data_IF_450304841096
#
_entry.id   IF_450304841096
#
_cell.length_a   1.000
_cell.length_b   1.000
_cell.length_c   1.000
_cell.angle_alpha   90.00
_cell.angle_beta   90.00
_cell.angle_gamma   90.00
#
_symmetry.space_group_name_H-M   'P 1'
#
loop_
_entity.id
_entity.type
_entity.pdbx_description
1 polymer ?
#
# COMPACT_ATOMS: atom_id res chain seq x y z
N UNK A 1 -48.70 -92.39 9.47
CA UNK A 1 -47.27 -92.49 9.74
C UNK A 1 -46.79 -91.88 8.18
N UNK A 2 -46.02 -90.85 8.23
CA UNK A 2 -44.79 -90.32 7.24
C UNK A 2 -44.88 -89.90 5.81
N UNK A 3 -44.55 -88.79 6.08
CA UNK A 3 -43.59 -87.86 5.33
C UNK A 3 -43.42 -88.08 3.58
N UNK A 4 -43.55 -86.69 3.02
CA UNK A 4 -43.08 -85.80 2.65
C UNK A 4 -42.51 -86.02 1.37
N UNK A 5 -42.62 -85.40 -0.12
CA UNK A 5 -42.35 -85.18 -0.93
C UNK A 5 -42.75 -84.66 -2.38
N UNK A 6 -42.71 -83.87 -3.26
CA UNK A 6 -41.88 -82.42 -3.21
C UNK A 6 -42.16 -81.94 -4.69
N UNK A 7 -41.87 -80.65 -5.34
CA UNK A 7 -42.20 -79.83 -6.62
C UNK A 7 -43.09 -78.93 -6.34
N UNK A 8 -43.18 -77.50 -5.36
CA UNK A 8 -43.49 -76.23 -5.67
C UNK A 8 -42.18 -75.70 -6.85
N UNK A 9 -42.80 -75.30 -8.35
CA UNK A 9 -41.43 -74.81 -8.98
C UNK A 9 -41.08 -73.49 -8.43
N UNK A 10 -40.18 -73.18 -8.27
CA UNK A 10 -39.26 -72.12 -8.26
C UNK A 10 -39.98 -70.70 -9.10
N UNK A 11 -41.03 -70.05 -7.86
CA UNK A 11 -40.75 -68.89 -7.96
C UNK A 11 -40.22 -68.01 -7.07
N UNK A 12 -38.67 -67.97 -6.97
CA UNK A 12 -38.52 -66.92 -6.39
C UNK A 12 -38.19 -65.44 -6.54
N UNK A 13 -39.56 -64.87 -6.52
CA UNK A 13 -39.30 -63.07 -6.12
C UNK A 13 -37.88 -62.59 -6.22
N UNK A 14 -37.11 -62.70 -7.12
CA UNK A 14 -35.94 -62.19 -6.57
C UNK A 14 -36.87 -60.02 -6.13
N UNK A 15 -36.24 -60.07 -4.56
CA UNK A 15 -36.66 -59.03 -3.95
C UNK A 15 -35.35 -58.05 -4.48
N UNK A 16 -35.47 -57.48 -5.64
CA UNK A 16 -33.95 -56.31 -6.02
C UNK A 16 -34.28 -55.25 -4.91
N UNK A 17 -33.95 -55.39 -3.89
CA UNK A 17 -33.64 -54.00 -3.05
C UNK A 17 -33.36 -52.60 -4.14
N UNK A 18 -33.85 -51.75 -4.16
CA UNK A 18 -34.16 -50.55 -4.49
C UNK A 18 -33.58 -49.74 -3.45
N UNK A 19 -32.01 -49.95 -3.38
CA UNK A 19 -31.29 -48.93 -2.90
C UNK A 19 -32.14 -47.34 -3.17
N UNK A 20 -32.52 -46.51 -2.20
CA UNK A 20 -32.56 -45.37 -3.05
C UNK A 20 -31.25 -45.02 -3.26
N UNK A 21 -30.44 -44.31 -4.17
CA UNK A 21 -29.65 -43.06 -4.62
C UNK A 21 -30.18 -42.20 -3.85
N UNK A 22 -29.35 -42.35 -2.44
CA UNK A 22 -29.61 -40.83 -1.96
C UNK A 22 -28.78 -40.11 -2.73
N UNK A 23 -29.42 -39.62 -3.81
CA UNK A 23 -28.71 -38.13 -4.51
C UNK A 23 -28.44 -37.07 -3.15
N UNK A 24 -27.04 -37.20 -3.42
CA UNK A 24 -25.88 -36.19 -2.27
C UNK A 24 -26.21 -35.10 -2.63
N UNK A 25 -27.43 -33.95 -2.70
CA UNK A 25 -27.46 -32.57 -3.15
C UNK A 25 -25.83 -31.84 -2.78
N UNK A 26 -25.30 -31.64 -4.02
CA UNK A 26 -23.93 -31.50 -3.50
C UNK A 26 -24.21 -30.02 -3.41
N UNK A 27 -23.51 -29.24 -2.16
CA UNK A 27 -23.93 -28.29 -1.86
C UNK A 27 -23.00 -26.92 -2.78
N UNK A 28 -23.99 -25.64 -3.31
CA UNK A 28 -23.43 -24.93 -4.07
C UNK A 28 -22.44 -23.75 -3.48
N UNK A 29 -21.27 -23.90 -3.22
CA UNK A 29 -20.54 -23.05 -2.85
C UNK A 29 -20.25 -21.40 -3.70
N UNK A 30 -20.07 -20.47 -3.19
CA UNK A 30 -20.02 -19.05 -3.68
C UNK A 30 -18.36 -18.22 -3.00
N UNK A 31 -17.93 -18.11 -4.09
CA UNK A 31 -16.97 -17.09 -4.33
C UNK A 31 -16.93 -15.77 -4.50
N UNK A 32 -16.45 -14.74 -4.06
CA UNK A 32 -16.52 -13.67 -4.60
C UNK A 32 -15.21 -12.87 -4.40
N UNK A 33 -14.68 -12.64 -5.39
CA UNK A 33 -13.21 -12.26 -5.53
C UNK A 33 -12.34 -13.07 -4.98
N UNK A 34 -12.48 -14.58 -5.18
CA UNK A 34 -11.77 -15.90 -5.16
C UNK A 34 -11.64 -15.97 -3.39
N UNK A 35 -12.44 -15.15 -2.75
CA UNK A 35 -12.83 -15.76 -1.49
C UNK A 35 -14.12 -16.33 -1.14
N UNK A 36 -14.14 -17.33 -0.34
CA UNK A 36 -15.16 -18.15 0.09
C UNK A 36 -16.14 -17.77 1.04
N UNK A 37 -17.57 -17.20 0.36
CA UNK A 37 -18.84 -17.12 1.08
C UNK A 37 -19.66 -17.85 1.78
N UNK A 38 -19.98 -17.81 3.24
CA UNK A 38 -20.79 -18.58 3.57
C UNK A 38 -21.82 -17.61 4.74
N UNK A 39 -23.14 -18.08 4.01
CA UNK A 39 -24.51 -17.42 4.56
C UNK A 39 -25.61 -18.41 5.34
N UNK A 40 -26.30 -17.82 5.96
CA UNK A 40 -27.15 -18.87 6.71
C UNK A 40 -28.81 -19.42 6.01
N UNK A 41 -28.81 -18.96 4.51
CA UNK A 41 -29.38 -19.33 3.78
C UNK A 41 -28.51 -19.81 2.30
N UNK A 42 -28.24 -21.07 2.03
CA UNK A 42 -27.31 -21.72 1.25
C UNK A 42 -28.25 -21.87 -0.13
N UNK A 43 -27.49 -21.54 -1.08
CA UNK A 43 -28.21 -20.99 -2.60
C UNK A 43 -29.07 -22.58 -2.68
N UNK A 44 -29.61 -22.27 -3.66
CA UNK A 44 -31.18 -23.27 -4.03
C UNK A 44 -31.28 -23.19 -5.67
N UNK A 45 -31.37 -24.59 -6.34
CA UNK A 45 -32.11 -24.60 -7.81
C UNK A 45 -33.19 -24.70 -7.69
N UNK A 46 -33.99 -23.66 -8.23
CA UNK A 46 -35.29 -23.74 -8.38
C UNK A 46 -35.77 -23.24 -9.77
N UNK A 47 -36.23 -24.44 -10.78
CA UNK A 47 -36.65 -24.02 -12.44
C UNK A 47 -35.46 -23.87 -13.14
N UNK A 48 -34.50 -24.93 -12.83
CA UNK A 48 -33.26 -25.05 -13.61
C UNK A 48 -32.61 -23.49 -13.31
N UNK A 49 -32.58 -22.42 -12.45
CA UNK A 49 -31.80 -21.32 -11.92
C UNK A 49 -31.48 -21.64 -10.63
N UNK A 50 -29.66 -21.37 -10.55
CA UNK A 50 -29.36 -21.02 -9.24
C UNK A 50 -30.07 -19.96 -8.42
N UNK A 51 -30.51 -19.59 -7.76
CA UNK A 51 -30.81 -18.85 -6.64
C UNK A 51 -30.31 -18.29 -5.56
N UNK A 52 -29.88 -16.90 -5.26
CA UNK A 52 -28.71 -17.37 -4.43
C UNK A 52 -28.91 -15.80 -2.71
N UNK A 53 -28.66 -15.87 -2.13
CA UNK A 53 -28.88 -14.78 -1.05
C UNK A 53 -28.79 -13.28 -1.39
N UNK A 54 -29.81 -12.99 -1.48
CA UNK A 54 -29.32 -11.25 -2.13
C UNK A 54 -28.52 -10.34 -1.60
N UNK A 55 -28.96 -10.16 0.00
CA UNK A 55 -28.46 -9.35 0.62
C UNK A 55 -27.18 -9.79 0.97
N UNK A 56 -26.24 -10.59 1.16
CA UNK A 56 -24.96 -11.10 1.67
C UNK A 56 -24.20 -10.83 0.45
N UNK A 57 -24.77 -11.45 -0.70
CA UNK A 57 -23.82 -10.88 -1.85
C UNK A 57 -23.43 -9.35 -2.37
N UNK A 58 -24.54 -8.77 -2.30
CA UNK A 58 -25.10 -7.26 -2.91
C UNK A 58 -24.20 -6.78 -2.00
N UNK A 59 -23.73 -6.76 -0.23
CA UNK A 59 -23.37 -6.18 0.43
C UNK A 59 -21.63 -6.55 0.40
N UNK A 60 -21.40 -8.06 0.19
CA UNK A 60 -20.12 -8.35 0.22
C UNK A 60 -19.45 -7.64 -1.35
N UNK A 61 -20.35 -7.56 -1.78
CA UNK A 61 -19.86 -6.39 -3.32
C UNK A 61 -19.84 -5.29 -3.33
N UNK A 62 -20.04 -4.77 -1.89
CA UNK A 62 -19.88 -3.23 -2.06
C UNK A 62 -21.00 -2.43 -1.77
N UNK A 63 -22.23 -3.08 -2.16
CA UNK A 63 -23.80 -1.90 -2.32
C UNK A 63 -24.17 -1.97 -1.13
N UNK A 64 -24.86 -0.82 -0.52
CA UNK A 64 -25.88 -0.59 0.52
C UNK A 64 -27.33 -1.31 0.06
N UNK A 65 -27.89 -2.12 1.25
CA UNK A 65 -29.24 -3.23 0.64
C UNK A 65 -30.01 -2.58 1.77
N UNK A 66 -31.16 -1.93 1.31
CA UNK A 66 -32.41 -1.42 2.39
C UNK A 66 -33.66 -2.36 1.88
N UNK A 67 -34.27 -2.80 3.31
CA UNK A 67 -35.73 -3.19 3.00
C UNK A 67 -36.80 -2.38 3.33
N UNK A 68 -37.89 -2.35 2.62
CA UNK A 68 -38.97 -1.55 3.05
C UNK A 68 -40.16 -2.50 2.89
N UNK A 69 -40.55 -2.87 4.12
CA UNK A 69 -41.84 -3.84 4.57
C UNK A 69 -43.08 -3.36 4.04
N UNK A 70 -43.36 -2.21 4.42
CA UNK A 70 -44.52 -1.72 3.64
C UNK A 70 -45.21 -2.01 2.03
N UNK A 71 -44.03 -1.58 1.34
CA UNK A 71 -43.88 -1.82 0.10
C UNK A 71 -43.16 -3.09 -0.76
N UNK A 72 -43.04 -4.43 0.44
CA UNK A 72 -42.35 -5.24 -0.14
C UNK A 72 -40.91 -5.21 -1.22
N UNK A 73 -40.18 -4.17 -0.78
CA UNK A 73 -39.16 -3.08 -1.94
C UNK A 73 -37.77 -3.86 -1.03
N UNK A 74 -36.69 -4.18 -1.80
CA UNK A 74 -35.89 -3.87 -1.42
C UNK A 74 -35.30 -2.73 -2.53
N UNK A 75 -34.16 -1.99 -2.09
CA UNK A 75 -33.45 -0.73 -2.91
C UNK A 75 -31.71 -1.36 -2.44
N UNK A 76 -30.90 -1.17 -3.39
CA UNK A 76 -29.67 -1.24 -3.28
C UNK A 76 -29.45 -0.35 -4.07
N UNK A 77 -27.90 -0.01 -3.26
CA UNK A 77 -27.14 1.47 -3.92
C UNK A 77 -25.82 1.02 -4.43
N UNK A 78 -25.24 0.95 -5.02
CA UNK A 78 -23.81 0.87 -5.54
C UNK A 78 -23.22 1.47 -6.32
N UNK A 79 -21.93 2.77 -6.01
CA UNK A 79 -21.35 3.55 -6.83
C UNK A 79 -22.79 4.61 -7.72
N UNK A 80 -23.22 4.46 -9.26
CA UNK A 80 -24.14 5.17 -9.73
C UNK A 80 -25.32 4.14 -10.06
N UNK A 81 -25.64 3.45 -9.45
CA UNK A 81 -26.25 1.88 -9.52
C UNK A 81 -27.32 1.81 -8.57
N UNK A 82 -28.58 2.13 -8.72
CA UNK A 82 -30.17 2.53 -7.82
C UNK A 82 -30.82 1.37 -8.80
N UNK A 83 -30.99 0.10 -7.36
CA UNK A 83 -31.41 -1.38 -7.95
C UNK A 83 -32.93 -1.42 -7.43
N UNK A 84 -34.23 -1.27 -7.93
CA UNK A 84 -35.48 -1.53 -6.94
C UNK A 84 -35.80 -3.08 -7.19
N UNK A 85 -36.26 -3.86 -6.58
CA UNK A 85 -36.55 -5.05 -6.58
C UNK A 85 -37.64 -5.44 -5.80
N UNK A 86 -38.84 -5.62 -5.94
CA UNK A 86 -40.12 -5.82 -5.11
C UNK A 86 -40.57 -7.31 -5.18
N UNK A 87 -40.69 -8.02 -3.67
CA UNK A 87 -40.68 -9.44 -3.36
C UNK A 87 -41.92 -10.20 -4.68
N UNK A 88 -41.59 -11.38 -5.18
CA UNK A 88 -42.22 -12.05 -5.68
C UNK A 88 -43.13 -11.45 -7.00
N UNK A 89 -42.16 -10.13 -7.77
CA UNK A 89 -42.17 -9.75 -8.80
C UNK A 89 -41.14 -9.78 -9.44
N UNK A 90 -41.88 -10.53 -11.03
CA UNK A 90 -40.20 -10.85 -12.07
C UNK A 90 -39.96 -9.49 -12.98
N UNK A 91 -40.18 -8.21 -12.20
CA UNK A 91 -39.93 -6.82 -12.89
C UNK A 91 -39.03 -6.49 -11.51
N UNK A 92 -38.33 -5.47 -12.03
CA UNK A 92 -37.02 -5.05 -11.10
C UNK A 92 -36.61 -3.51 -11.91
N UNK A 93 -36.06 -2.74 -11.49
CA UNK A 93 -35.78 -1.35 -11.85
C UNK A 93 -34.07 -1.49 -11.53
N UNK A 94 -33.29 -0.87 -12.51
CA UNK A 94 -31.99 -0.85 -12.85
C UNK A 94 -32.11 1.05 -13.06
N UNK A 95 -31.20 1.71 -12.17
CA UNK A 95 -31.30 3.10 -12.33
C UNK A 95 -32.52 3.85 -13.51
N UNK A 96 -33.60 3.36 -12.58
CA UNK A 96 -34.96 3.85 -12.82
C UNK A 96 -35.82 2.84 -14.04
N UNK A 97 -34.95 2.43 -15.07
CA UNK A 97 -35.12 1.36 -16.28
C UNK A 97 -35.76 0.28 -15.45
N UNK A 98 -36.77 -0.95 -16.51
CA UNK A 98 -37.44 -1.72 -15.99
C UNK A 98 -36.82 -2.96 -16.43
N UNK A 99 -36.33 -3.81 -15.86
CA UNK A 99 -35.70 -4.89 -16.55
C UNK A 99 -36.30 -6.45 -16.12
N UNK A 100 -36.47 -7.52 -16.48
CA UNK A 100 -36.92 -8.38 -16.35
C UNK A 100 -36.22 -9.79 -15.87
N UNK A 101 -36.30 -10.72 -14.61
CA UNK A 101 -35.66 -11.61 -14.08
C UNK A 101 -36.32 -12.62 -14.77
N UNK A 102 -36.12 -14.19 -14.71
CA UNK A 102 -36.55 -15.39 -15.09
C UNK A 102 -37.37 -15.94 -14.05
N UNK A 103 -36.55 -15.66 -12.69
CA UNK A 103 -37.21 -16.25 -11.70
C UNK A 103 -37.44 -15.06 -10.76
N UNK A 104 -38.90 -15.23 -10.25
CA UNK A 104 -39.14 -14.03 -9.29
C UNK A 104 -38.44 -13.97 -8.19
N UNK A 105 -37.81 -12.92 -6.95
CA UNK A 105 -37.24 -12.92 -6.42
C UNK A 105 -38.06 -13.57 -4.95
N UNK A 106 -37.67 -13.96 -4.37
CA UNK A 106 -38.44 -15.21 -4.10
C UNK A 106 -38.09 -15.00 -2.26
N UNK A 107 -38.46 -15.23 -1.02
CA UNK A 107 -38.62 -15.41 0.01
C UNK A 107 -38.56 -16.49 1.10
N UNK A 108 -37.23 -16.87 1.33
CA UNK A 108 -37.02 -18.73 1.83
C UNK A 108 -36.65 -18.38 3.14
N UNK A 109 -36.82 -18.91 4.59
CA UNK A 109 -36.67 -18.68 5.98
C UNK A 109 -36.44 -17.37 6.09
N UNK A 110 -37.08 -16.35 5.54
CA UNK A 110 -36.58 -15.19 6.02
C UNK A 110 -35.41 -14.39 5.03
N UNK A 111 -34.88 -14.96 3.87
CA UNK A 111 -33.93 -14.36 3.19
C UNK A 111 -34.41 -14.03 1.90
N UNK A 112 -34.36 -13.01 1.12
CA UNK A 112 -34.52 -13.08 -0.27
C UNK A 112 -33.71 -13.53 -1.22
N UNK A 113 -34.15 -14.69 -2.01
CA UNK A 113 -33.41 -14.94 -2.83
C UNK A 113 -33.49 -14.47 -4.38
N UNK A 114 -32.22 -14.52 -5.46
CA UNK A 114 -32.50 -14.32 -6.82
C UNK A 114 -32.02 -14.77 -8.11
N UNK A 115 -32.36 -14.85 -9.07
CA UNK A 115 -31.26 -15.61 -9.63
C UNK A 115 -29.96 -14.92 -9.96
N UNK A 116 -29.08 -15.71 -9.72
CA UNK A 116 -27.87 -15.60 -9.87
C UNK A 116 -26.98 -14.68 -10.98
N UNK A 117 -27.79 -14.91 -12.19
CA UNK A 117 -27.52 -13.62 -13.64
C UNK A 117 -27.80 -12.48 -12.93
N UNK A 118 -28.97 -12.14 -12.01
CA UNK A 118 -29.97 -11.25 -12.04
C UNK A 118 -28.31 -9.98 -11.50
N UNK A 119 -27.88 -10.89 -9.99
CA UNK A 119 -26.41 -10.20 -9.39
C UNK A 119 -25.60 -9.76 -10.39
N UNK A 120 -25.33 -10.02 -11.35
CA UNK A 120 -24.70 -10.08 -12.18
C UNK A 120 -24.75 -8.59 -12.94
N UNK A 121 -26.02 -8.53 -13.77
CA UNK A 121 -26.84 -7.52 -14.61
C UNK A 121 -26.95 -6.31 -13.49
N UNK A 122 -27.40 -6.80 -12.13
CA UNK A 122 -27.90 -5.69 -11.12
C UNK A 122 -26.40 -4.50 -10.84
N UNK A 123 -25.62 -5.37 -10.51
CA UNK A 123 -24.20 -4.93 -9.97
C UNK A 123 -22.92 -4.85 -11.15
N UNK A 124 -23.27 -4.92 -12.11
CA UNK A 124 -22.34 -4.83 -13.13
C UNK A 124 -21.54 -6.52 -12.87
N UNK A 125 -20.97 -7.09 -12.23
CA UNK A 125 -20.32 -8.47 -11.98
C UNK A 125 -20.56 -9.56 -12.77
N UNK A 126 -19.34 -9.67 -12.86
CA UNK A 126 -18.85 -10.88 -13.83
C UNK A 126 -19.29 -12.17 -12.77
N UNK A 127 -20.25 -12.91 -13.27
CA UNK A 127 -20.50 -14.32 -12.55
C UNK A 127 -20.13 -15.03 -13.57
N UNK A 128 -19.50 -16.61 -13.15
CA UNK A 128 -19.28 -17.71 -13.73
C UNK A 128 -19.65 -18.97 -12.73
N UNK A 129 -20.45 -20.20 -13.77
CA UNK A 129 -20.60 -20.68 -12.96
C UNK A 129 -19.55 -22.04 -13.22
N UNK A 130 -19.28 -23.10 -12.20
CA UNK A 130 -18.45 -24.42 -12.11
C UNK A 130 -18.96 -25.06 -11.99
N UNK A 131 -19.14 -26.09 -12.91
CA UNK A 131 -20.26 -26.95 -12.99
C UNK A 131 -19.30 -28.52 -12.57
N UNK A 132 -17.62 -28.45 -12.32
CA UNK A 132 -16.79 -29.32 -12.10
C UNK A 132 -16.99 -29.13 -10.58
N UNK A 133 -16.57 -28.35 -9.95
CA UNK A 133 -16.89 -27.84 -8.39
C UNK A 133 -18.08 -27.30 -7.93
N UNK A 134 -18.99 -27.52 -8.49
CA UNK A 134 -20.40 -26.86 -8.38
C UNK A 134 -20.33 -25.33 -7.31
N UNK A 135 -19.79 -24.47 -8.00
CA UNK A 135 -19.46 -23.32 -7.32
C UNK A 135 -19.57 -22.22 -8.38
N UNK A 136 -20.37 -20.92 -7.76
CA UNK A 136 -20.15 -19.58 -8.22
C UNK A 136 -19.11 -19.18 -8.23
N UNK A 137 -18.41 -18.52 -9.13
CA UNK A 137 -17.63 -17.36 -9.13
C UNK A 137 -17.96 -15.92 -9.48
N UNK A 138 -17.98 -14.63 -8.54
CA UNK A 138 -18.83 -13.54 -8.65
C UNK A 138 -17.23 -12.82 -8.71
N UNK A 139 -16.91 -11.92 -9.75
CA UNK A 139 -16.30 -11.16 -9.66
C UNK A 139 -16.93 -9.50 -9.48
N UNK A 140 -16.48 -8.33 -8.79
CA UNK A 140 -17.32 -7.23 -9.02
C UNK A 140 -16.42 -6.65 -10.72
N UNK A 141 -17.48 -6.00 -11.30
CA UNK A 141 -17.21 -5.34 -12.57
C UNK A 141 -15.65 -4.60 -12.18
N UNK A 142 -14.71 -4.84 -12.85
CA UNK A 142 -13.87 -3.86 -13.00
C UNK A 142 -14.49 -2.85 -13.51
N UNK A 143 -15.24 -1.74 -12.04
CA UNK A 143 -15.40 -0.24 -12.59
C UNK A 143 -14.25 0.46 -13.50
N UNK A 144 -14.59 0.89 -14.28
CA UNK A 144 -13.36 2.20 -14.32
C UNK A 144 -12.39 2.95 -13.32
N UNK A 145 -12.46 2.50 -12.41
CA UNK A 145 -11.71 2.79 -11.49
C UNK A 145 -10.21 3.15 -11.64
N UNK A 146 -10.50 4.71 -11.64
CA UNK A 146 -9.34 5.79 -12.17
C UNK A 146 -8.48 5.36 -11.40
N UNK A 147 -7.52 3.94 -11.98
CA UNK A 147 -6.08 4.01 -11.24
C UNK A 147 -5.36 5.02 -10.93
N UNK A 148 -5.00 5.34 -9.52
CA UNK A 148 -4.35 6.48 -9.07
C UNK A 148 -3.37 6.98 -10.09
N UNK A 149 -2.53 7.55 -10.56
CA UNK A 149 -1.31 8.15 -11.11
C UNK A 149 0.18 7.53 -10.37
N UNK A 150 0.68 6.39 -11.23
CA UNK A 150 1.97 5.92 -10.96
C UNK A 150 2.40 7.25 -9.56
N UNK A 151 3.56 7.41 -8.41
CA UNK A 151 3.64 8.31 -7.62
C UNK A 151 5.31 8.55 -8.51
N UNK A 152 5.32 9.82 -8.65
CA UNK A 152 6.68 10.27 -8.96
C UNK A 152 7.42 10.94 -7.83
N UNK A 153 8.83 11.56 -8.40
CA UNK A 153 9.82 11.97 -7.47
C UNK A 153 9.98 11.31 -6.47
N UNK A 154 10.37 10.02 -6.19
CA UNK A 154 10.44 8.86 -5.58
C UNK A 154 11.62 8.86 -5.80
N UNK A 155 12.07 9.01 -4.24
CA UNK A 155 13.69 9.37 -3.66
C UNK A 155 14.20 8.09 -2.17
N UNK A 156 15.13 7.58 -2.34
CA UNK A 156 15.80 6.92 -1.54
C UNK A 156 16.86 7.68 -0.78
N UNK A 157 17.33 7.95 0.47
CA UNK A 157 18.43 8.70 0.86
C UNK A 157 18.52 8.18 2.88
N UNK A 158 19.61 9.05 2.82
CA UNK A 158 20.14 9.10 4.87
C UNK A 158 19.58 9.99 5.11
N UNK A 159 18.73 9.96 6.47
CA UNK A 159 18.68 10.90 7.23
C UNK A 159 18.41 10.39 8.36
N UNK A 160 19.39 10.94 9.48
CA UNK A 160 19.60 11.33 11.00
C UNK A 160 19.64 9.31 11.38
N UNK A 161 20.39 8.78 10.30
CA UNK A 161 21.11 7.18 10.37
C UNK A 161 19.86 6.22 10.22
N UNK A 162 19.02 6.75 9.01
CA UNK A 162 18.06 5.83 8.73
C UNK A 162 17.97 6.09 6.99
N UNK A 163 17.52 4.92 6.49
CA UNK A 163 17.30 5.25 5.18
C UNK A 163 15.59 5.97 4.96
N UNK A 164 15.44 7.14 4.82
CA UNK A 164 14.16 8.05 4.50
C UNK A 164 14.07 7.64 2.75
N UNK A 165 12.64 7.45 2.58
CA UNK A 165 11.98 6.99 1.27
C UNK A 165 10.52 8.37 1.35
N UNK A 166 10.93 8.81 0.32
CA UNK A 166 10.00 10.06 -0.51
C UNK A 166 9.40 10.21 -1.44
N UNK A 167 8.18 10.68 -1.54
CA UNK A 167 7.77 10.94 -3.09
C UNK A 167 7.13 12.21 -2.87
N UNK A 168 6.61 12.46 -4.39
CA UNK A 168 5.87 13.54 -4.63
C UNK A 168 4.23 13.53 -4.25
N UNK A 169 3.74 14.73 -3.35
CA UNK A 169 2.65 14.18 -2.87
C UNK A 169 1.23 14.73 -3.59
N UNK A 170 0.79 13.24 -3.67
CA UNK A 170 -1.01 13.84 -4.60
C UNK A 170 -2.27 14.08 -3.74
N UNK A 171 -2.99 15.00 -3.14
CA UNK A 171 -3.76 15.42 -3.38
C UNK A 171 -5.47 14.78 -2.91
N UNK A 172 -5.17 14.00 -3.78
CA UNK A 172 -5.99 12.69 -4.93
C UNK A 172 -6.10 11.61 -4.68
N UNK A 173 -4.99 11.55 -3.74
CA UNK A 173 -4.91 9.29 -2.93
C UNK A 173 -5.69 9.46 -1.76
N UNK A 174 -5.97 8.38 -0.98
CA UNK A 174 -6.11 8.31 -0.16
C UNK A 174 -5.26 7.66 1.48
N UNK A 175 -4.21 7.21 0.61
CA UNK A 175 -2.58 6.49 1.63
C UNK A 175 -2.02 6.05 -0.10
N UNK A 176 -0.56 5.84 0.48
CA UNK A 176 0.78 5.07 -0.62
C UNK A 176 0.69 3.46 0.23
N UNK A 177 1.26 2.59 -0.83
CA UNK A 177 1.98 1.41 -0.43
C UNK A 177 3.74 1.78 -0.65
N UNK A 178 4.48 1.62 0.67
CA UNK A 178 5.86 1.25 -0.18
C UNK A 178 6.26 -0.09 0.05
N UNK A 179 6.89 -0.44 -0.61
CA UNK A 179 7.69 -1.93 -1.53
C UNK A 179 8.92 -2.07 -0.66
N UNK A 180 9.44 -2.81 -0.40
CA UNK A 180 11.31 -2.82 -0.01
C UNK A 180 11.44 -4.38 -0.44
N UNK A 181 13.06 -4.31 -0.82
CA UNK A 181 13.65 -5.58 -1.07
C UNK A 181 15.23 -5.45 -0.93
N UNK A 182 16.42 -6.64 -0.56
CA UNK A 182 17.50 -6.24 -0.60
C UNK A 182 17.98 -6.82 -1.46
N UNK A 183 17.13 -7.30 -2.92
CA UNK A 183 17.45 -7.00 -4.51
C UNK A 183 17.07 -6.18 -5.61
N UNK A 184 17.41 -6.15 -6.06
CA UNK A 184 16.90 -4.90 -7.33
C UNK A 184 15.83 -5.75 -7.96
N UNK A 185 15.86 -6.92 -8.19
CA UNK A 185 15.36 -7.78 -8.92
C UNK A 185 14.27 -8.72 -7.95
N UNK A 186 14.76 -8.71 -6.66
CA UNK A 186 13.93 -10.02 -5.85
C UNK A 186 12.39 -9.76 -5.59
N UNK A 187 12.13 -10.67 -4.66
CA UNK A 187 10.47 -10.62 -4.23
C UNK A 187 10.68 -9.24 -3.23
N UNK A 188 9.64 -7.98 -3.60
CA UNK A 188 9.29 -6.72 -2.80
C UNK A 188 8.20 -7.24 -1.29
N UNK A 189 8.28 -6.91 -0.70
CA UNK A 189 7.50 -7.09 0.45
C UNK A 189 6.64 -5.44 1.03
N UNK A 190 5.30 -5.67 1.06
CA UNK A 190 4.97 -4.35 1.69
C UNK A 190 5.95 -4.07 3.06
N UNK A 191 5.87 -2.63 3.13
CA UNK A 191 6.16 -1.83 4.19
C UNK A 191 5.40 -1.58 5.32
N UNK A 192 4.60 -2.12 6.28
CA UNK A 192 4.01 -2.26 7.13
C UNK A 192 4.35 -1.96 8.69
N UNK A 193 4.31 -0.51 9.07
CA UNK A 193 4.73 0.07 10.15
C UNK A 193 3.58 0.10 11.02
N UNK A 194 3.02 -0.41 12.30
CA UNK A 194 2.00 -0.56 13.12
C UNK A 194 0.67 -0.43 12.72
N UNK A 195 0.67 -1.14 11.17
CA UNK A 195 -1.02 -1.19 10.74
C UNK A 195 -1.26 0.40 9.83
N UNK A 196 -0.22 1.48 9.99
CA UNK A 196 -0.59 2.29 9.72
C UNK A 196 -0.23 2.74 7.46
N UNK A 197 -0.82 2.84 7.17
CA UNK A 197 -1.00 2.69 5.96
C UNK A 197 -0.86 4.44 5.59
N UNK A 198 0.41 4.48 4.82
CA UNK A 198 1.26 6.18 4.42
C UNK A 198 0.23 6.73 3.95
N UNK A 199 -0.20 7.66 4.14
CA UNK A 199 -0.72 8.84 3.97
C UNK A 199 0.08 9.67 5.16
N UNK A 200 0.93 10.31 4.68
CA UNK A 200 2.28 10.73 5.77
C UNK A 200 2.52 11.93 4.59
N UNK A 201 2.48 12.78 4.68
CA UNK A 201 2.90 13.94 4.16
C UNK A 201 4.69 14.10 3.88
N UNK A 202 5.30 13.14 4.62
CA UNK A 202 6.28 13.08 5.01
C UNK A 202 7.50 12.01 4.22
N UNK A 203 6.77 10.79 3.60
CA UNK A 203 7.65 9.67 3.45
C UNK A 203 7.52 8.84 4.72
N UNK A 204 8.40 7.94 5.24
CA UNK A 204 9.03 6.41 5.65
C UNK A 204 10.15 6.79 5.59
N UNK A 205 10.17 6.17 7.10
CA UNK A 205 11.72 5.76 7.57
C UNK A 205 11.92 4.10 7.97
N UNK A 206 12.77 3.69 7.09
CA UNK A 206 13.32 2.38 7.47
C UNK A 206 14.71 2.62 8.92
N UNK A 207 14.48 2.04 9.56
CA UNK A 207 14.99 1.98 10.83
C UNK A 207 15.75 0.50 10.86
N UNK A 208 16.41 0.47 11.64
CA UNK A 208 17.53 -1.22 11.90
C UNK A 208 17.76 -1.71 10.53
N UNK A 209 18.39 -0.69 9.35
CA UNK A 209 19.13 -1.13 8.31
C UNK A 209 20.61 -1.67 9.02
N UNK A 210 21.60 -2.45 8.70
CA UNK A 210 22.88 -3.05 8.44
C UNK A 210 23.32 -2.06 7.61
N UNK A 211 24.90 -1.69 8.11
CA UNK A 211 25.91 -1.12 7.57
C UNK A 211 26.02 -1.79 6.40
N UNK A 212 26.51 -1.04 5.11
CA UNK A 212 26.41 -1.68 3.83
C UNK A 212 25.60 -2.29 2.93
N UNK A 213 24.81 -2.57 3.76
CA UNK A 213 23.31 -2.80 2.83
C UNK A 213 22.48 -2.14 1.61
N UNK A 214 22.34 -2.36 1.00
CA UNK A 214 21.72 -1.77 0.05
C UNK A 214 19.80 -2.12 0.03
N UNK A 215 18.92 -1.15 0.27
CA UNK A 215 17.71 -1.27 0.01
C UNK A 215 16.99 -1.27 -1.34
N UNK A 216 16.16 -1.62 -1.77
CA UNK A 216 16.01 -0.92 -2.94
C UNK A 216 13.81 -0.89 -2.28
N UNK A 217 13.47 0.33 -3.05
CA UNK A 217 12.03 0.68 -2.75
C UNK A 217 11.51 1.17 -4.23
N UNK A 218 10.11 0.54 -4.11
CA UNK A 218 8.91 1.29 -5.01
C UNK A 218 7.68 1.47 -4.35
N UNK A 219 6.91 2.71 -4.54
CA UNK A 219 5.98 3.06 -4.23
C UNK A 219 5.01 2.85 -4.90
N UNK A 220 3.26 2.77 -4.66
CA UNK A 220 2.26 2.74 -5.26
C UNK A 220 1.28 3.74 -4.10
N UNK A 221 0.14 4.55 -5.27
CA UNK A 221 -0.66 5.31 -4.30
C UNK A 221 -2.05 4.43 -4.66
N UNK A 222 -2.94 4.51 -3.84
CA UNK A 222 -4.23 3.50 -3.57
C UNK A 222 -5.37 5.14 -3.17
N UNK A 223 -6.48 4.55 -4.45
CA UNK A 223 -7.92 5.20 -4.36
C UNK A 223 -8.85 5.04 -4.25
N UNK A 224 -9.83 4.98 -2.95
CA UNK A 224 -11.10 3.82 -2.84
C UNK A 224 -10.81 2.56 -3.44
N UNK A 225 -9.53 1.86 -2.18
CA UNK A 225 -9.41 0.64 -2.50
C UNK A 225 -8.36 0.31 -3.40
N UNK A 226 -8.45 0.87 -5.10
CA UNK A 226 -7.99 0.84 -6.13
C UNK A 226 -6.09 1.28 -5.94
N UNK A 227 -5.14 0.53 -6.41
CA UNK A 227 -3.81 0.70 -6.15
C UNK A 227 -3.22 1.07 -7.71
N UNK A 228 -1.89 2.12 -7.86
CA UNK A 228 -1.83 2.61 -9.14
C UNK A 228 -0.38 1.94 -9.50
N UNK A 229 0.15 1.74 -10.59
CA UNK A 229 1.27 1.19 -11.09
C UNK A 229 2.38 0.95 -9.65
N UNK A 230 3.47 0.29 -9.93
CA UNK A 230 4.90 0.92 -8.96
C UNK A 230 5.45 2.03 -10.02
N UNK A 231 6.14 2.79 -8.99
CA UNK A 231 6.96 3.72 -9.56
C UNK A 231 8.06 3.49 -9.81
N UNK A 232 9.15 3.98 -10.57
CA UNK A 232 10.57 3.32 -10.99
C UNK A 232 11.41 3.26 -9.29
N UNK A 233 11.90 2.16 -9.51
CA UNK A 233 12.74 1.53 -8.47
C UNK A 233 13.75 2.38 -7.67
N UNK A 234 14.03 3.06 -6.29
CA UNK A 234 15.20 3.22 -5.92
C UNK A 234 15.78 2.45 -5.29
N UNK A 235 16.99 2.74 -4.40
CA UNK A 235 17.67 2.02 -3.45
C UNK A 235 18.44 3.41 -2.85
N UNK A 236 18.60 2.99 -1.46
CA UNK A 236 20.01 3.65 -1.12
C UNK A 236 20.92 2.57 -0.26
N UNK A 237 22.13 2.86 0.10
CA UNK A 237 22.93 1.83 0.80
C UNK A 237 23.11 2.34 1.61
N UNK A 238 22.99 1.84 3.22
CA UNK A 238 23.49 2.20 4.50
C UNK A 238 24.76 2.33 4.65
N UNK A 239 25.33 3.65 4.66
CA UNK A 239 26.59 3.46 4.93
C UNK A 239 27.33 2.97 5.73
N UNK A 240 28.40 1.92 5.61
CA UNK A 240 29.44 1.60 7.07
C UNK A 240 29.76 2.38 7.77
N UNK A 241 29.48 2.03 9.39
CA UNK A 241 30.19 3.11 9.98
C UNK A 241 31.70 3.27 9.54
N UNK A 242 31.67 4.45 9.47
CA UNK A 242 33.22 4.39 9.30
C UNK A 242 33.97 4.61 10.44
N UNK A 243 34.78 3.32 10.31
CA UNK A 243 35.76 3.34 11.56
C UNK A 243 37.34 4.56 11.49
N UNK A 244 36.85 5.17 10.71
CA UNK A 244 37.64 6.45 11.19
C UNK A 244 36.83 7.62 10.51
N UNK A 245 35.85 8.10 11.04
CA UNK A 245 34.49 9.07 10.83
C UNK A 245 35.07 10.39 10.21
N UNK A 246 35.90 10.86 9.49
CA UNK A 246 36.26 12.17 9.29
C UNK A 246 35.85 12.92 8.48
N UNK A 247 34.86 13.75 8.25
CA UNK A 247 34.32 14.77 7.78
C UNK A 247 35.25 15.99 7.43
N UNK A 248 35.14 16.63 6.43
CA UNK A 248 36.04 18.21 5.93
C UNK A 248 35.06 19.16 5.88
N UNK A 249 35.06 19.98 5.89
CA UNK A 249 34.58 20.90 5.42
C UNK A 249 35.41 21.61 4.53
N UNK A 250 34.67 22.11 3.42
CA UNK A 250 35.36 22.96 2.18
C UNK A 250 34.17 23.60 1.78
N UNK A 251 34.85 24.50 0.98
CA UNK A 251 34.48 25.89 0.36
C UNK A 251 33.63 25.04 -1.05
N UNK A 252 32.77 25.32 -1.48
CA UNK A 252 32.25 25.63 -2.80
C UNK A 252 32.67 26.02 -3.42
N UNK A 253 33.74 25.92 -3.89
CA UNK A 253 34.73 26.50 -5.04
C UNK A 253 35.16 26.19 -5.87
N UNK A 254 35.62 26.18 -6.85
CA UNK A 254 36.08 25.01 -7.92
C UNK A 254 37.49 24.39 -7.00
N UNK A 255 38.46 25.07 -6.35
CA UNK A 255 39.30 24.26 -5.66
C UNK A 255 39.12 23.73 -4.67
N UNK A 256 37.57 23.49 -3.83
CA UNK A 256 37.23 22.66 -2.64
C UNK A 256 38.44 23.11 -1.76
N UNK A 257 38.39 24.59 -1.44
CA UNK A 257 39.48 24.95 -0.33
C UNK A 257 39.43 24.51 1.24
N UNK A 258 39.87 24.15 2.01
CA UNK A 258 39.79 23.19 3.02
C UNK A 258 39.45 24.31 3.83
N UNK A 259 37.99 23.96 5.09
CA UNK A 259 37.83 24.93 5.70
C UNK A 259 37.92 24.31 7.50
N UNK A 260 38.54 23.10 7.21
CA UNK A 260 38.87 22.47 9.03
C UNK A 260 38.02 20.63 8.54
N UNK A 261 38.58 20.53 9.76
CA UNK A 261 38.45 19.17 10.24
C UNK A 261 36.52 18.95 10.86
N UNK A 262 35.11 18.32 10.49
CA UNK A 262 34.35 18.55 11.06
C UNK A 262 34.06 17.17 12.04
N UNK A 263 34.86 17.60 13.40
CA UNK A 263 35.06 16.33 14.26
C UNK A 263 34.35 17.48 15.66
N UNK A 264 33.55 16.54 17.08
CA UNK A 264 33.40 17.30 18.21
C UNK A 264 34.43 17.16 18.88
N UNK A 265 35.57 16.46 18.71
CA UNK A 265 37.03 17.22 19.26
C UNK A 265 37.12 18.62 18.84
N UNK A 266 36.93 19.24 20.01
CA UNK A 266 37.61 20.52 19.99
C UNK A 266 38.65 20.65 20.20
N UNK A 267 39.49 19.99 20.86
CA UNK A 267 41.43 19.71 21.27
C UNK A 267 41.88 19.74 19.76
N UNK A 268 41.57 19.29 19.08
CA UNK A 268 42.20 18.73 17.64
C UNK A 268 42.38 20.17 17.18
N UNK A 269 43.56 20.81 16.58
CA UNK A 269 44.11 21.43 15.62
C UNK A 269 43.52 21.93 14.40
N UNK A 270 42.42 20.64 13.97
CA UNK A 270 42.11 21.03 12.85
C UNK A 270 40.49 21.14 12.74
N UNK A 271 40.01 21.13 14.01
CA UNK A 271 38.86 21.16 14.24
C UNK A 271 37.95 22.08 13.91
N UNK A 272 36.48 22.42 13.61
CA UNK A 272 35.87 23.40 13.09
C UNK A 272 35.40 24.03 14.21
N UNK A 273 35.78 23.35 15.78
CA UNK A 273 34.90 23.63 16.84
C UNK A 273 35.84 23.95 17.76
N UNK A 274 37.45 23.89 16.92
CA UNK A 274 38.54 24.32 18.31
C UNK A 274 38.48 26.40 18.32
N UNK A 275 37.96 26.88 18.99
CA UNK A 275 37.77 28.41 19.41
C UNK A 275 39.31 28.98 19.25
N UNK A 276 40.20 28.53 19.46
CA UNK A 276 41.61 28.72 19.63
C UNK A 276 42.42 28.28 18.03
N UNK A 277 42.04 27.30 17.37
CA UNK A 277 42.76 27.29 16.28
C UNK A 277 42.27 28.03 14.72
N UNK A 278 43.21 27.44 14.06
CA UNK A 278 43.02 28.23 12.56
C UNK A 278 41.31 28.11 12.21
N UNK A 279 41.00 27.40 12.09
CA UNK A 279 39.18 26.88 11.28
C UNK A 279 38.49 26.33 12.23
N UNK A 280 38.46 27.01 13.63
CA UNK A 280 37.04 27.19 14.59
C UNK A 280 36.82 28.07 15.24
N UNK A 281 38.30 29.03 15.51
CA UNK A 281 38.34 30.39 16.21
C UNK A 281 37.43 31.37 15.14
N UNK A 282 36.74 32.31 15.77
CA UNK A 282 36.30 33.63 15.02
C UNK A 282 37.12 34.47 14.69
N UNK A 283 38.53 34.27 14.87
CA UNK A 283 39.97 35.20 14.00
C UNK A 283 40.41 34.50 12.96
N UNK A 284 39.60 32.98 12.60
CA UNK A 284 40.72 32.35 11.50
C UNK A 284 40.19 32.57 10.20
N UNK A 285 41.00 32.73 9.10
CA UNK A 285 40.49 33.28 7.72
C UNK A 285 39.52 32.38 7.03
N UNK A 286 39.46 30.98 7.19
CA UNK A 286 39.75 29.45 7.00
C UNK A 286 37.60 29.56 7.72
N UNK A 287 37.92 30.42 9.07
CA UNK A 287 36.65 29.64 10.22
C UNK A 287 35.59 30.14 9.33
N UNK A 288 34.39 29.45 9.56
CA UNK A 288 32.83 29.32 9.12
C UNK A 288 32.35 30.46 10.58
N UNK A 289 33.29 30.59 11.35
CA UNK A 289 32.77 31.34 12.94
C UNK A 289 33.26 32.68 12.92
N UNK A 290 33.92 33.35 11.77
CA UNK A 290 34.72 34.62 11.61
C UNK A 290 33.54 35.44 10.94
N UNK A 291 32.74 35.99 11.68
CA UNK A 291 31.83 36.95 10.74
C UNK A 291 32.30 37.85 10.03
N UNK A 292 33.90 38.60 9.98
CA UNK A 292 34.60 39.50 8.79
C UNK A 292 35.20 38.38 8.08
N UNK A 293 35.12 36.93 7.83
CA UNK A 293 35.60 36.08 7.23
C UNK A 293 34.96 35.74 6.01
N UNK A 294 35.81 35.14 4.56
CA UNK A 294 35.31 35.05 3.54
C UNK A 294 33.91 33.53 3.66
N UNK A 295 33.77 32.89 4.76
CA UNK A 295 33.21 31.93 5.14
C UNK A 295 32.03 31.61 6.38
N UNK A 296 32.27 32.90 6.97
CA UNK A 296 31.41 33.39 7.83
C UNK A 296 30.79 34.33 7.98
N UNK A 297 31.01 35.42 7.52
CA UNK A 297 30.36 36.31 6.83
C UNK A 297 28.98 36.63 6.18
N UNK A 298 28.06 36.95 6.96
CA UNK A 298 26.73 37.33 6.03
C UNK A 298 26.26 37.53 4.93
N UNK A 299 27.59 38.43 4.31
CA UNK A 299 27.36 39.03 2.70
C UNK A 299 28.57 38.43 1.44
N UNK A 300 29.27 37.45 2.41
CA UNK A 300 30.28 36.44 1.42
C UNK A 300 29.93 35.31 1.09
N UNK A 301 30.25 35.23 -0.35
CA UNK A 301 29.52 34.22 -1.84
C UNK A 301 29.44 33.14 -1.25
N UNK A 302 30.70 32.59 -0.41
CA UNK A 302 30.96 31.15 0.22
C UNK A 302 30.57 30.97 1.68
N UNK A 303 29.71 32.07 2.62
CA UNK A 303 29.91 31.57 3.86
C UNK A 303 28.73 30.69 4.04
N UNK A 304 28.97 30.45 5.07
CA UNK A 304 28.05 29.52 5.69
C UNK A 304 26.50 30.44 6.56
N UNK A 305 26.89 31.83 6.81
CA UNK A 305 26.06 32.74 7.31
C UNK A 305 25.19 33.63 6.60
N UNK A 306 25.56 33.37 5.13
CA UNK A 306 24.74 34.07 4.02
C UNK A 306 23.75 33.78 3.57
N UNK A 307 22.34 33.94 3.95
CA UNK A 307 21.08 33.35 3.73
C UNK A 307 20.81 33.81 2.05
N UNK A 308 21.24 33.83 1.54
CA UNK A 308 21.15 34.19 0.08
C UNK A 308 22.04 33.34 -1.03
N UNK A 309 23.22 32.88 -0.36
CA UNK A 309 24.43 31.61 -0.97
C UNK A 309 23.67 30.93 -1.78
N UNK A 310 24.45 30.56 -3.07
CA UNK A 310 24.25 29.59 -3.73
C UNK A 310 25.24 28.55 -3.46
N UNK A 311 25.97 29.59 -2.84
CA UNK A 311 27.60 28.31 -3.10
C UNK A 311 28.35 28.18 -1.82
N UNK A 312 27.28 27.69 -0.79
CA UNK A 312 27.51 27.33 0.76
C UNK A 312 28.91 26.39 1.03
N UNK A 313 29.90 26.87 2.04
CA UNK A 313 30.33 25.15 2.34
C UNK A 313 29.73 24.46 2.59
N UNK A 314 30.49 22.75 2.37
CA UNK A 314 29.88 21.49 2.00
C UNK A 314 30.58 20.83 2.80
N UNK A 315 29.71 19.74 3.45
CA UNK A 315 30.56 18.47 4.53
C UNK A 315 30.71 17.08 3.12
N UNK A 316 31.98 16.92 2.85
CA UNK A 316 32.66 15.84 2.38
C UNK A 316 33.33 14.76 3.17
N UNK A 317 33.48 13.63 2.77
CA UNK A 317 34.01 12.27 3.44
C UNK A 317 35.16 12.74 2.36
N UNK A 318 36.34 11.17 3.08
CA UNK A 318 37.91 11.46 1.71
C UNK A 318 37.43 11.26 0.57
N UNK A 319 36.41 10.38 0.05
CA UNK A 319 36.10 9.88 -1.46
C UNK A 319 35.75 10.97 -1.92
N UNK A 320 35.09 11.93 -1.28
CA UNK A 320 34.76 13.74 -2.03
C UNK A 320 32.79 13.38 -2.12
N UNK A 321 32.53 12.38 -1.31
CA UNK A 321 31.29 11.88 -1.21
C UNK A 321 30.51 13.60 -0.48
N UNK A 322 29.44 14.57 -1.03
CA UNK A 322 28.91 15.11 -0.44
C UNK A 322 27.58 15.14 0.80
N UNK A 323 27.67 15.29 2.08
CA UNK A 323 26.81 14.70 2.80
C UNK A 323 25.89 15.99 3.05
N UNK A 324 26.00 17.34 2.99
CA UNK A 324 24.83 18.36 3.46
C UNK A 324 26.17 20.16 3.31
N UNK A 325 24.85 20.95 3.02
CA UNK A 325 25.59 22.37 3.00
C UNK A 325 25.68 22.78 4.44
N UNK A 326 26.51 23.44 4.29
CA UNK A 326 26.78 24.33 6.23
C UNK A 326 26.21 25.30 5.91
N UNK A 327 24.74 25.82 5.79
CA UNK A 327 24.79 27.01 5.54
C UNK A 327 22.66 27.66 6.50
N UNK A 328 23.19 28.72 6.70
CA UNK A 328 21.81 29.68 6.94
C UNK A 328 20.98 29.33 5.91
N UNK A 329 20.81 29.63 4.60
CA UNK A 329 19.77 29.44 3.71
C UNK A 329 18.95 28.20 3.95
N UNK A 330 18.20 28.22 4.12
CA UNK A 330 17.22 27.02 4.53
C UNK A 330 16.58 26.36 2.87
N UNK A 331 16.64 26.94 2.03
CA UNK A 331 16.36 27.06 0.27
C UNK A 331 16.85 26.10 -0.21
N UNK A 332 18.38 25.90 0.54
CA UNK A 332 19.38 24.96 -0.78
C UNK A 332 19.09 23.60 0.10
N UNK A 333 18.77 22.39 -0.87
CA UNK A 333 18.59 21.07 -1.10
C UNK A 333 19.96 20.69 -0.02
N UNK A 334 19.93 20.37 1.06
CA UNK A 334 20.84 19.51 2.22
C UNK A 334 21.24 20.49 3.08
N UNK A 335 20.92 21.56 2.98
CA UNK A 335 21.33 22.75 4.21
C UNK A 335 21.06 22.24 5.44
N UNK A 336 22.24 22.37 6.16
CA UNK A 336 22.55 22.17 7.42
C UNK A 336 22.83 23.43 8.00
N UNK A 337 21.71 24.02 9.07
CA UNK A 337 22.28 25.26 9.63
C UNK A 337 23.38 25.20 10.47
N UNK A 338 24.45 26.07 10.18
CA UNK A 338 25.51 26.29 11.09
C UNK A 338 25.89 25.71 12.71
N UNK A 339 24.86 26.63 13.32
CA UNK A 339 24.91 26.30 14.82
C UNK A 339 24.46 24.59 15.32
N UNK A 340 23.45 24.15 14.24
CA UNK A 340 23.19 22.94 14.69
C UNK A 340 24.12 21.94 14.57
N UNK A 341 25.40 22.33 13.28
CA UNK A 341 26.24 20.93 13.15
C UNK A 341 27.15 20.12 14.34
N UNK A 342 27.34 20.94 15.13
CA UNK A 342 27.51 20.40 16.29
C UNK A 342 26.95 19.04 16.99
N UNK A 343 25.64 19.35 17.07
CA UNK A 343 25.04 18.38 17.50
C UNK A 343 24.77 17.10 16.35
N UNK A 344 24.23 17.92 15.15
CA UNK A 344 24.32 16.68 13.90
C UNK A 344 25.99 16.01 14.03
N UNK A 345 26.86 16.73 14.15
CA UNK A 345 28.17 15.26 14.35
C UNK A 345 28.42 14.79 15.44
N UNK A 346 28.14 15.19 16.37
CA UNK A 346 27.83 14.30 17.75
C UNK A 346 26.66 13.06 17.59
N UNK A 347 25.97 13.22 17.45
CA UNK A 347 24.74 11.82 17.17
C UNK A 347 25.06 10.97 16.07
N UNK A 348 25.97 11.86 15.05
CA UNK A 348 26.53 10.53 14.22
C UNK A 348 27.93 10.28 14.90
N UNK A 349 28.32 10.75 15.78
CA UNK A 349 29.57 9.99 16.47
C UNK A 349 31.16 10.64 15.56
N UNK A 350 31.04 12.01 15.31
CA UNK A 350 31.90 12.74 14.13
C UNK A 350 32.85 13.29 15.64
#
# INVERSE_FOLDING_TARGET
MKKIFLIFIILTFVITAFNPVSANAQKITIYINDQIQIYDQDPIIQQGRTLVPLRGIFESLGANVQWNQTQQRITATKDNRNIELTLGSNQTKINGNIHYIDVPAQAINGRTLVPLRFVGEALGATVNWDRSSNSVKIYSSKSNVIKPATPTGVYAGIFDGTISVSWDYDNNVDYYHVYFSNSYGGTYYPFILNGIKAKLDYGIQHTSVKAGETWYYKVTAVKNGVESGFSQIVSATMPYPVNNKSLSLVADNSQRTYLGKATTNTYDSESIFNEYGSYGSKYGSYSIWNSYGSYGSPYATYSAFNDYTSTPPILIDAEGTVYGRVTTNSYLPGAIHPNNLYEVLQRNGY
#
